data_IF_180132096537
#
_entry.id   IF_180132096537
#
_cell.length_a   1.000
_cell.length_b   1.000
_cell.length_c   1.000
_cell.angle_alpha   90.00
_cell.angle_beta   90.00
_cell.angle_gamma   90.00
#
_symmetry.space_group_name_H-M   'P 1'
#
loop_
_entity.id
_entity.type
_entity.pdbx_description
1 polymer ?
#
# COMPACT_ATOMS: atom_id res chain seq x y z
N UNK A 1 -32.57 22.91 5.15
CA UNK A 1 -31.70 22.91 4.36
C UNK A 1 -30.42 22.38 4.22
N UNK A 2 -29.69 21.43 3.16
CA UNK A 2 -28.51 20.64 3.66
C UNK A 2 -27.35 21.60 3.47
N UNK A 3 -26.45 21.68 4.54
CA UNK A 3 -25.28 22.44 4.80
C UNK A 3 -24.25 21.50 3.64
N UNK A 4 -23.92 21.55 2.29
CA UNK A 4 -22.91 21.26 1.70
C UNK A 4 -21.97 21.92 1.72
N UNK A 5 -20.58 20.86 2.15
CA UNK A 5 -19.40 22.10 1.89
C UNK A 5 -18.37 20.73 1.16
N UNK A 6 -17.46 21.86 0.17
CA UNK A 6 -16.32 21.33 -0.48
C UNK A 6 -15.41 21.21 -0.41
N UNK A 7 -14.16 20.05 -0.83
CA UNK A 7 -13.24 20.11 -0.35
C UNK A 7 -12.44 20.12 -1.52
N UNK A 8 -11.82 21.04 -2.10
CA UNK A 8 -10.76 21.36 -3.32
C UNK A 8 -9.74 20.70 -3.24
N UNK A 9 -9.04 19.87 -4.09
CA UNK A 9 -7.67 19.22 -4.47
C UNK A 9 -7.12 20.52 -4.18
N UNK A 10 -5.91 20.32 -3.17
CA UNK A 10 -4.33 21.04 -3.44
C UNK A 10 -3.08 20.42 -3.45
N UNK A 11 -2.37 20.71 -4.03
CA UNK A 11 -0.63 20.22 -3.62
C UNK A 11 -0.25 21.51 -2.90
N UNK A 12 0.78 20.38 -2.38
CA UNK A 12 1.86 21.24 -1.58
C UNK A 12 2.56 22.28 -2.30
N UNK A 13 2.12 22.41 -3.68
CA UNK A 13 3.75 23.39 -4.48
C UNK A 13 2.71 24.42 -4.59
N UNK A 14 1.09 24.28 -4.59
CA UNK A 14 -0.06 25.11 -5.46
C UNK A 14 -0.44 25.94 -3.91
N UNK A 15 0.36 25.38 -2.85
CA UNK A 15 -0.14 26.41 -1.43
C UNK A 15 -0.02 27.47 -1.23
N UNK A 16 1.61 28.09 -1.67
CA UNK A 16 2.00 29.48 -1.43
C UNK A 16 1.24 30.54 -2.75
N UNK A 17 1.04 29.95 -3.96
CA UNK A 17 -0.32 30.58 -5.10
C UNK A 17 -1.66 30.92 -4.19
N UNK A 18 -2.12 29.88 -3.94
CA UNK A 18 -3.42 29.89 -3.91
C UNK A 18 -3.26 30.93 -2.51
N UNK A 19 -2.38 30.73 -1.01
CA UNK A 19 -2.18 31.98 -0.30
C UNK A 19 -2.87 33.73 -0.72
N UNK A 20 -1.70 33.03 -1.55
CA UNK A 20 -1.66 34.83 -2.20
C UNK A 20 -2.33 35.31 -2.95
N UNK A 21 -3.46 33.99 -3.60
CA UNK A 21 -4.60 34.51 -4.81
C UNK A 21 -5.40 35.11 -3.39
N UNK A 22 -5.90 34.18 -2.62
CA UNK A 22 -6.91 34.39 -1.54
C UNK A 22 -6.52 35.74 -0.45
N UNK A 23 -5.25 35.86 -0.63
CA UNK A 23 -5.13 37.56 -0.26
C UNK A 23 -5.53 38.70 -0.83
N UNK A 24 -5.03 38.84 -1.92
CA UNK A 24 -5.39 39.60 -2.62
C UNK A 24 -6.67 39.65 -3.03
N UNK A 25 -7.71 38.82 -3.04
CA UNK A 25 -9.32 38.90 -3.29
C UNK A 25 -10.11 39.43 -1.57
N UNK A 26 -9.32 39.16 -0.62
CA UNK A 26 -9.84 39.66 0.76
C UNK A 26 -10.40 38.85 0.98
N UNK A 27 -10.25 37.54 1.19
CA UNK A 27 -10.45 36.13 2.04
C UNK A 27 -9.29 36.09 3.13
N UNK A 28 -10.49 36.18 4.00
CA UNK A 28 -9.87 35.97 5.69
C UNK A 28 -9.94 34.41 5.75
N UNK A 29 -8.31 34.15 6.29
CA UNK A 29 -7.91 32.37 6.62
C UNK A 29 -8.09 32.36 7.83
N UNK A 30 -9.32 30.76 8.17
CA UNK A 30 -9.88 30.34 9.11
C UNK A 30 -8.93 29.44 9.94
N UNK A 31 -8.84 28.42 9.60
CA UNK A 31 -8.10 26.90 10.17
C UNK A 31 -6.82 26.63 8.87
N UNK A 32 -5.96 25.53 9.75
CA UNK A 32 -5.55 24.51 9.35
C UNK A 32 -5.97 23.09 9.68
N UNK A 33 -6.78 22.13 9.48
CA UNK A 33 -7.29 21.27 9.96
C UNK A 33 -6.29 20.32 9.59
N UNK A 34 -5.55 19.21 10.09
CA UNK A 34 -4.63 18.01 10.24
C UNK A 34 -5.83 16.55 10.18
N UNK A 35 -5.57 15.88 9.65
CA UNK A 35 -6.07 14.62 9.57
C UNK A 35 -4.89 13.29 9.30
N UNK A 36 -4.81 12.56 10.68
CA UNK A 36 -3.95 11.65 10.25
C UNK A 36 -4.59 10.12 9.77
N UNK A 37 -4.42 10.11 8.69
CA UNK A 37 -4.44 8.68 7.60
C UNK A 37 -4.28 8.24 7.51
N UNK A 38 -4.58 6.72 6.42
CA UNK A 38 -3.74 5.61 5.95
C UNK A 38 -2.32 6.14 5.60
N UNK A 39 -2.93 7.04 4.30
CA UNK A 39 -1.68 7.11 3.42
C UNK A 39 -0.91 8.59 4.13
N UNK A 40 -1.26 9.43 5.06
CA UNK A 40 -0.53 9.79 5.12
C UNK A 40 -0.86 11.35 6.40
N UNK A 41 -0.53 12.45 6.42
CA UNK A 41 -1.40 13.14 6.55
C UNK A 41 -1.95 14.38 6.20
N UNK A 42 -3.49 13.89 6.32
CA UNK A 42 -4.40 15.14 5.44
C UNK A 42 -4.50 16.57 5.80
N UNK A 43 -4.04 17.63 5.05
CA UNK A 43 -3.83 19.11 5.68
C UNK A 43 -5.02 19.80 4.88
N UNK A 44 -6.03 20.42 5.76
CA UNK A 44 -7.01 21.20 4.93
C UNK A 44 -7.02 22.49 5.49
N UNK A 45 -7.16 23.85 4.57
CA UNK A 45 -7.17 24.89 4.84
C UNK A 45 -8.41 25.49 4.24
N UNK A 46 -8.74 26.46 5.10
CA UNK A 46 -10.02 26.96 5.10
C UNK A 46 -9.38 28.75 4.94
N UNK A 47 -10.80 29.11 3.94
CA UNK A 47 -10.79 30.18 3.65
C UNK A 47 -12.07 30.87 3.87
N UNK A 48 -12.70 32.03 4.22
CA UNK A 48 -13.83 32.82 4.33
C UNK A 48 -13.89 33.81 3.58
N UNK A 49 -15.33 34.67 3.18
CA UNK A 49 -15.31 35.33 2.41
C UNK A 49 -16.55 35.54 2.08
N UNK A 50 -17.73 36.77 2.91
CA UNK A 50 -19.10 37.10 2.32
C UNK A 50 -19.87 36.14 2.76
N UNK A 51 -19.34 35.25 3.91
CA UNK A 51 -20.58 33.89 4.75
C UNK A 51 -20.39 32.71 3.90
N UNK A 52 -19.45 32.09 2.71
CA UNK A 52 -18.97 31.69 2.28
C UNK A 52 -17.27 30.96 2.67
N UNK A 53 -17.67 29.88 2.77
CA UNK A 53 -16.66 29.12 3.51
C UNK A 53 -15.90 27.72 2.60
N UNK A 54 -14.43 27.88 2.21
CA UNK A 54 -13.84 27.07 1.03
C UNK A 54 -13.07 26.51 1.56
N UNK A 55 -13.09 25.10 1.64
CA UNK A 55 -11.85 24.10 2.14
C UNK A 55 -10.95 23.77 0.99
N UNK A 56 -9.34 23.64 1.00
CA UNK A 56 -8.45 22.96 0.07
C UNK A 56 -7.89 22.08 0.75
N UNK A 57 -7.63 20.55 0.20
CA UNK A 57 -6.97 19.85 0.63
C UNK A 57 -5.84 19.25 -0.02
N UNK A 58 -4.68 18.94 0.96
CA UNK A 58 -3.80 18.43 0.68
C UNK A 58 -3.77 17.06 1.17
N UNK A 59 -3.55 15.78 0.38
CA UNK A 59 -4.01 14.71 0.57
C UNK A 59 -2.33 13.90 1.10
N UNK A 60 -2.56 12.94 1.95
CA UNK A 60 -1.20 11.77 2.30
C UNK A 60 0.08 12.62 2.44
N UNK A 61 0.07 13.44 2.94
CA UNK A 61 1.48 14.59 3.25
C UNK A 61 2.22 13.07 4.21
N UNK A 62 3.19 13.17 3.74
CA UNK A 62 4.53 12.22 4.38
C UNK A 62 5.26 12.42 5.06
N UNK A 63 5.81 12.16 6.37
CA UNK A 63 6.93 12.05 7.04
C UNK A 63 8.13 13.07 6.41
N UNK A 64 8.21 14.07 6.58
CA UNK A 64 9.65 14.81 5.95
C UNK A 64 9.29 15.12 4.34
N UNK A 65 7.71 15.44 4.32
CA UNK A 65 6.97 16.64 3.10
C UNK A 65 7.35 17.73 3.89
N UNK A 66 8.14 18.35 3.14
CA UNK A 66 8.29 20.12 3.46
C UNK A 66 6.79 21.18 3.17
N UNK A 67 6.36 21.25 3.86
CA UNK A 67 4.91 22.24 3.44
C UNK A 67 5.36 23.61 3.58
N UNK A 68 5.58 24.63 2.85
CA UNK A 68 5.33 25.70 2.80
C UNK A 68 5.06 26.46 3.58
N UNK A 69 4.68 27.36 4.87
CA UNK A 69 4.12 28.80 5.54
C UNK A 69 3.49 29.69 4.80
N UNK A 70 2.28 29.56 5.01
CA UNK A 70 1.85 31.06 4.46
C UNK A 70 1.15 32.27 5.55
N UNK A 71 2.14 31.87 6.00
CA UNK A 71 2.52 32.97 7.43
C UNK A 71 3.00 34.70 6.81
N UNK A 72 3.41 34.34 5.51
CA UNK A 72 4.17 35.50 4.68
C UNK A 72 2.21 36.38 3.96
N UNK A 73 1.31 35.63 4.14
CA UNK A 73 -0.14 36.08 3.81
C UNK A 73 -0.98 35.89 5.11
N UNK A 74 -0.61 35.24 5.81
CA UNK A 74 -1.69 35.07 6.36
C UNK A 74 -1.22 35.23 8.36
N UNK A 75 -1.09 35.91 8.83
CA UNK A 75 0.13 35.82 9.78
C UNK A 75 -0.67 34.84 10.95
N UNK A 76 -2.26 35.32 11.20
CA UNK A 76 -2.80 34.21 12.00
C UNK A 76 -2.50 32.67 11.72
N UNK A 77 -2.28 32.11 10.51
CA UNK A 77 -1.46 30.55 10.40
C UNK A 77 -0.38 30.00 11.36
N UNK A 78 0.33 30.83 11.86
CA UNK A 78 1.23 30.31 12.97
C UNK A 78 0.46 29.59 13.90
N UNK A 79 -0.61 29.57 14.64
CA UNK A 79 -1.10 29.17 15.54
C UNK A 79 -1.29 27.92 15.09
N UNK A 80 -2.09 27.53 13.84
CA UNK A 80 -2.48 26.31 13.41
C UNK A 80 -1.19 25.56 12.68
N UNK A 81 0.00 26.08 12.29
CA UNK A 81 1.01 25.66 11.81
C UNK A 81 1.65 25.12 12.97
N UNK A 82 2.08 25.74 13.86
CA UNK A 82 2.93 25.02 14.97
C UNK A 82 2.55 24.29 15.19
N UNK A 83 1.34 23.88 15.69
CA UNK A 83 0.14 23.05 16.30
C UNK A 83 -0.15 21.92 15.58
N UNK A 84 0.28 22.09 13.91
CA UNK A 84 -0.23 21.09 13.33
C UNK A 84 1.60 20.62 13.15
N UNK A 85 2.28 21.04 13.40
CA UNK A 85 4.06 20.87 13.55
C UNK A 85 4.30 19.64 14.52
N UNK A 86 3.49 20.80 15.70
CA UNK A 86 3.59 19.77 17.24
C UNK A 86 3.10 18.65 17.43
N UNK A 87 1.79 18.30 17.03
CA UNK A 87 0.93 17.15 16.84
C UNK A 87 0.89 16.31 16.30
N UNK A 88 1.02 16.54 14.84
CA UNK A 88 1.02 15.31 13.77
C UNK A 88 2.71 15.31 13.29
N UNK A 89 3.61 16.32 13.40
CA UNK A 89 4.79 16.13 12.70
C UNK A 89 5.29 16.58 11.47
N UNK A 90 4.51 17.56 10.90
CA UNK A 90 4.49 18.22 9.64
C UNK A 90 5.16 18.88 9.84
N UNK A 91 6.27 19.00 8.42
CA UNK A 91 7.35 19.69 8.32
C UNK A 91 7.12 21.00 7.33
N UNK A 92 6.60 21.61 8.73
CA UNK A 92 6.26 23.18 8.04
C UNK A 92 7.23 24.63 7.93
N UNK A 93 7.65 24.97 6.84
CA UNK A 93 8.74 25.86 6.57
C UNK A 93 8.23 26.83 6.66
N UNK A 94 9.24 28.11 6.95
CA UNK A 94 9.03 29.77 7.08
C UNK A 94 8.00 30.14 7.99
N UNK A 95 7.70 29.80 9.08
CA UNK A 95 6.38 30.01 9.99
C UNK A 95 7.26 31.74 10.44
N UNK A 96 6.40 32.35 10.20
CA UNK A 96 6.70 33.89 10.65
C UNK A 96 7.43 34.15 12.51
N UNK A 97 6.04 33.06 13.22
CA UNK A 97 6.70 33.10 14.54
C UNK A 97 6.33 31.52 15.01
N UNK A 98 7.61 30.79 14.74
CA UNK A 98 8.11 29.35 14.77
C UNK A 98 8.48 29.34 16.01
N UNK A 99 7.74 28.44 16.68
CA UNK A 99 8.16 27.72 18.53
C UNK A 99 9.29 26.47 18.24
N UNK A 100 9.61 26.10 17.01
CA UNK A 100 10.11 25.40 16.59
C UNK A 100 10.00 23.60 17.33
N UNK A 101 8.95 23.37 17.73
CA UNK A 101 8.41 22.00 18.45
C UNK A 101 7.78 22.17 19.61
N UNK A 102 7.78 23.70 20.14
CA UNK A 102 7.61 24.02 21.24
C UNK A 102 6.26 25.19 22.00
N UNK A 103 5.13 24.82 20.73
CA UNK A 103 4.05 25.02 20.78
C UNK A 103 3.44 24.95 22.19
N UNK A 104 3.34 23.45 22.34
CA UNK A 104 2.02 22.34 22.70
C UNK A 104 3.44 22.10 23.64
N UNK A 105 3.20 22.04 25.18
CA UNK A 105 3.78 21.13 25.95
C UNK A 105 3.31 19.89 25.97
N UNK A 106 4.05 19.21 25.16
CA UNK A 106 3.66 17.71 24.59
C UNK A 106 4.40 16.47 25.74
N UNK A 107 3.89 15.52 26.19
CA UNK A 107 4.52 14.48 26.97
C UNK A 107 5.08 13.45 25.72
N UNK A 108 4.59 13.28 24.52
CA UNK A 108 5.08 12.43 23.73
C UNK A 108 5.49 13.46 22.20
N UNK A 109 6.09 12.52 21.69
CA UNK A 109 6.40 13.42 19.96
C UNK A 109 5.03 13.04 19.08
N UNK A 110 4.53 13.53 18.27
CA UNK A 110 3.60 13.25 17.66
C UNK A 110 2.55 12.70 17.95
N UNK A 111 1.56 13.36 18.95
CA UNK A 111 0.96 12.23 20.04
C UNK A 111 -0.49 12.45 19.42
N UNK A 112 -1.22 12.86 17.41
CA UNK A 112 -1.95 12.92 16.82
C UNK A 112 -1.92 11.61 15.79
N UNK A 113 -0.45 11.34 16.04
CA UNK A 113 -0.06 10.58 15.02
C UNK A 113 -0.23 9.02 15.20
N UNK A 114 -0.38 8.83 16.69
CA UNK A 114 -0.20 7.02 17.13
C UNK A 114 -1.51 6.74 16.86
N UNK A 115 -1.16 5.65 16.38
CA UNK A 115 -2.24 4.52 15.59
C UNK A 115 -1.83 3.03 16.05
N UNK A 116 -2.04 2.73 17.70
CA UNK A 116 -2.10 1.33 18.98
C UNK A 116 -1.21 0.40 17.55
N UNK A 117 -0.73 -0.19 18.66
CA UNK A 117 0.31 -1.45 18.05
C UNK A 117 -0.95 -2.87 17.56
N UNK A 118 -2.21 -2.47 17.93
CA UNK A 118 -3.01 -3.41 17.04
C UNK A 118 -3.70 -2.50 15.31
N UNK A 119 -3.46 -1.36 15.67
CA UNK A 119 -3.80 -0.33 14.48
C UNK A 119 -2.93 -0.58 13.27
N UNK A 120 -1.83 -0.29 13.60
CA UNK A 120 -0.31 -0.59 12.84
C UNK A 120 -0.25 -1.97 12.32
N UNK A 121 -0.64 -2.97 12.89
CA UNK A 121 -0.46 -5.14 12.54
C UNK A 121 -1.32 -5.04 11.57
N UNK A 122 -2.90 -4.43 11.94
CA UNK A 122 -3.88 -4.49 10.76
C UNK A 122 -3.60 -3.95 9.63
N UNK A 123 -2.93 -2.62 9.51
CA UNK A 123 -2.88 -2.05 8.33
C UNK A 123 -1.72 -2.76 7.22
N UNK A 124 -0.83 -3.33 8.08
CA UNK A 124 0.34 -4.32 7.36
C UNK A 124 0.02 -5.80 6.60
N UNK A 125 -0.99 -6.21 7.11
CA UNK A 125 -1.83 -6.78 6.62
C UNK A 125 -2.67 -6.96 5.50
N UNK A 126 -3.75 -5.61 5.93
CA UNK A 126 -4.27 -5.03 4.44
C UNK A 126 -3.36 -4.43 3.12
N UNK A 127 -2.54 -4.03 3.57
CA UNK A 127 -1.49 -3.44 2.29
C UNK A 127 -0.42 -4.49 1.31
N UNK A 128 -0.45 -5.92 2.34
CA UNK A 128 0.17 -6.99 2.00
C UNK A 128 -0.58 -7.83 1.04
N UNK A 129 -2.30 -7.61 1.13
CA UNK A 129 -3.19 -8.26 0.68
C UNK A 129 -3.72 -7.81 -0.82
N UNK A 130 -3.45 -6.52 -0.69
CA UNK A 130 -3.51 -5.05 -1.72
C UNK A 130 -2.21 -5.32 -2.86
N UNK A 131 -1.38 -5.76 -2.76
CA UNK A 131 0.11 -5.66 -3.01
C UNK A 131 0.03 -7.16 -3.87
N UNK A 132 -0.06 -8.36 -3.44
CA UNK A 132 -0.51 -9.68 -3.84
C UNK A 132 -1.58 -9.27 -4.79
N UNK A 133 -2.59 -9.00 -4.80
CA UNK A 133 -3.75 -8.63 -5.74
C UNK A 133 -3.41 -7.70 -6.77
N UNK A 134 -2.74 -6.76 -6.71
CA UNK A 134 -1.93 -6.09 -7.67
C UNK A 134 -1.35 -6.61 -9.01
N UNK A 135 -0.05 -7.51 -8.10
CA UNK A 135 0.74 -7.90 -8.68
C UNK A 135 -0.13 -9.21 -9.64
N UNK A 136 -0.77 -9.83 -9.10
CA UNK A 136 -1.92 -11.00 -10.21
C UNK A 136 -2.96 -9.76 -11.21
N UNK A 137 -3.15 -9.31 -10.71
CA UNK A 137 -3.90 -8.59 -11.94
C UNK A 137 -3.05 -7.54 -13.12
N UNK A 138 -1.89 -6.89 -12.58
CA UNK A 138 -0.50 -7.06 -13.39
C UNK A 138 -0.54 -7.93 -14.35
N UNK A 139 -0.17 -8.74 -13.83
CA UNK A 139 -0.13 -10.68 -14.45
C UNK A 139 -0.90 -10.91 -15.79
N UNK A 140 -2.03 -10.48 -14.96
CA UNK A 140 -3.24 -10.72 -16.49
C UNK A 140 -3.20 -9.56 -17.43
N UNK A 141 -2.77 -8.30 -17.26
CA UNK A 141 -2.78 -6.84 -18.11
C UNK A 141 -1.76 -7.73 -19.14
N UNK A 142 -0.98 -8.20 -18.92
CA UNK A 142 0.39 -8.30 -19.54
C UNK A 142 -0.23 -9.89 -20.59
N UNK A 143 -1.20 -10.41 -20.50
CA UNK A 143 -2.02 -11.36 -21.20
C UNK A 143 -3.20 -11.05 -22.00
N UNK A 144 -2.67 -10.23 -23.20
CA UNK A 144 -4.06 -10.28 -24.28
C UNK A 144 -3.06 -11.13 -25.37
N UNK A 145 -3.53 -12.61 -24.56
CA UNK A 145 -3.25 -14.26 -25.99
C UNK A 145 -3.42 -15.37 -24.50
N UNK A 146 -4.70 -15.81 -24.67
CA UNK A 146 -5.02 -16.65 -23.78
C UNK A 146 -4.39 -18.15 -23.47
N UNK A 147 -4.11 -18.29 -22.38
CA UNK A 147 -3.75 -19.48 -21.57
C UNK A 147 -4.99 -20.09 -21.49
N UNK A 148 -5.31 -21.05 -22.79
CA UNK A 148 -6.69 -22.15 -22.57
C UNK A 148 -5.73 -23.10 -24.17
N UNK A 149 -5.86 -24.03 -24.09
CA UNK A 149 -5.07 -25.13 -24.59
C UNK A 149 -3.48 -25.24 -25.08
N UNK A 150 -2.47 -26.42 -23.87
CA UNK A 150 -1.81 -26.86 -24.95
C UNK A 150 -0.52 -27.58 -24.44
N UNK A 151 -1.29 -28.70 -23.56
CA UNK A 151 -1.09 -29.66 -22.93
C UNK A 151 -0.86 -30.75 -23.96
N UNK A 152 -1.88 -30.83 -24.76
CA UNK A 152 -2.47 -31.86 -25.66
C UNK A 152 -1.93 -31.21 -27.18
N UNK A 153 -1.19 -29.59 -27.02
CA UNK A 153 -0.35 -29.47 -28.58
C UNK A 153 1.17 -29.36 -28.43
N UNK A 154 1.71 -29.36 -27.13
CA UNK A 154 2.78 -29.75 -27.07
C UNK A 154 3.20 -31.54 -26.99
N UNK A 155 2.12 -32.46 -27.10
CA UNK A 155 2.86 -33.88 -26.75
C UNK A 155 2.65 -34.12 -28.65
N UNK A 156 1.77 -33.19 -29.59
CA UNK A 156 1.32 -33.46 -31.02
C UNK A 156 2.83 -32.61 -31.85
N UNK A 157 3.89 -31.87 -30.52
CA UNK A 157 4.58 -31.30 -31.34
C UNK A 157 6.30 -31.79 -30.80
N UNK A 158 6.30 -32.91 -29.56
CA UNK A 158 6.98 -33.96 -29.11
C UNK A 158 6.98 -35.42 -30.02
N UNK A 159 5.72 -35.10 -30.57
CA UNK A 159 5.54 -36.50 -31.86
C UNK A 159 6.62 -35.92 -33.01
N UNK A 160 6.87 -35.51 -33.25
CA UNK A 160 7.27 -34.52 -34.48
C UNK A 160 8.88 -34.27 -33.99
N UNK A 161 9.24 -34.67 -33.62
CA UNK A 161 10.77 -34.47 -33.27
C UNK A 161 11.89 -35.59 -32.61
N UNK A 162 12.75 -35.70 -33.51
CA UNK A 162 14.03 -36.51 -33.13
C UNK A 162 13.79 -37.22 -31.47
N UNK A 163 13.86 -38.27 -31.17
CA UNK A 163 13.35 -38.76 -30.03
C UNK A 163 14.92 -38.08 -29.19
N UNK A 164 16.15 -37.76 -29.18
CA UNK A 164 17.42 -37.42 -28.82
C UNK A 164 16.67 -36.22 -28.16
N UNK A 165 16.25 -35.33 -29.18
CA UNK A 165 16.19 -33.80 -28.77
C UNK A 165 14.81 -33.49 -27.66
N UNK A 166 13.94 -34.56 -28.05
CA UNK A 166 12.70 -34.94 -27.01
C UNK A 166 12.84 -35.03 -25.96
N UNK A 167 14.05 -36.04 -25.44
CA UNK A 167 14.57 -36.24 -24.47
C UNK A 167 15.76 -35.74 -23.46
N UNK A 168 16.30 -34.70 -24.03
CA UNK A 168 17.15 -33.02 -23.97
C UNK A 168 16.31 -32.62 -23.32
N UNK A 169 14.88 -32.03 -24.05
CA UNK A 169 13.61 -30.91 -23.49
C UNK A 169 13.21 -31.17 -22.17
N UNK A 170 12.65 -32.56 -22.31
CA UNK A 170 12.06 -33.33 -21.13
C UNK A 170 13.14 -33.26 -20.04
N UNK A 171 14.28 -33.92 -20.05
CA UNK A 171 15.36 -33.40 -19.39
C UNK A 171 15.56 -32.42 -18.69
N UNK A 172 15.71 -31.31 -19.17
CA UNK A 172 16.33 -29.63 -18.72
C UNK A 172 15.06 -29.21 -17.70
N UNK A 173 13.33 -29.90 -18.44
CA UNK A 173 12.52 -29.41 -17.90
C UNK A 173 11.95 -29.72 -16.52
N UNK A 174 13.13 -31.19 -16.12
CA UNK A 174 12.93 -31.77 -15.26
C UNK A 174 13.83 -31.42 -14.22
N UNK A 175 14.61 -30.92 -14.58
CA UNK A 175 15.73 -30.15 -13.97
C UNK A 175 15.66 -28.97 -13.64
N UNK A 176 14.92 -28.23 -14.04
CA UNK A 176 14.36 -26.87 -13.99
C UNK A 176 13.01 -27.17 -12.78
N UNK A 177 12.77 -27.76 -12.69
CA UNK A 177 10.79 -28.65 -11.87
C UNK A 177 11.98 -28.53 -10.49
N UNK A 178 12.84 -29.63 -10.71
CA UNK A 178 14.06 -29.76 -9.45
C UNK A 178 14.36 -28.77 -8.68
N UNK A 179 14.63 -28.08 -9.52
CA UNK A 179 15.41 -27.02 -8.80
C UNK A 179 14.56 -25.52 -8.39
N UNK A 180 13.53 -25.67 -9.11
CA UNK A 180 12.63 -25.06 -8.46
C UNK A 180 12.02 -25.40 -7.12
N UNK A 181 11.61 -27.11 -7.19
CA UNK A 181 10.96 -27.71 -5.84
C UNK A 181 12.08 -27.22 -4.80
N UNK A 182 13.37 -27.56 -5.07
CA UNK A 182 14.50 -27.55 -3.91
C UNK A 182 14.83 -25.79 -3.23
N UNK A 183 14.26 -25.35 -4.50
CA UNK A 183 14.22 -23.44 -3.79
C UNK A 183 12.98 -23.42 -2.93
N UNK A 184 12.30 -23.71 -3.05
CA UNK A 184 11.19 -23.32 -2.47
C UNK A 184 10.82 -24.62 -1.58
N UNK A 185 11.64 -25.87 -1.24
CA UNK A 185 11.63 -26.44 0.15
C UNK A 185 12.64 -25.73 0.81
N UNK A 186 13.75 -25.57 0.53
CA UNK A 186 15.07 -24.80 1.17
C UNK A 186 14.16 -23.53 1.81
N UNK A 187 13.43 -22.30 0.65
CA UNK A 187 12.62 -21.40 1.70
C UNK A 187 11.58 -21.89 2.65
N UNK A 188 11.18 -22.91 2.33
CA UNK A 188 10.24 -23.79 4.05
C UNK A 188 10.91 -24.17 4.78
N UNK A 189 12.02 -24.42 5.05
CA UNK A 189 12.95 -24.70 5.85
C UNK A 189 13.85 -23.52 6.37
N UNK A 190 13.89 -22.68 5.90
CA UNK A 190 14.08 -21.35 6.28
C UNK A 190 13.32 -20.44 7.22
N UNK A 191 11.86 -20.66 6.63
CA UNK A 191 10.85 -20.22 7.79
C UNK A 191 10.29 -20.40 8.73
N UNK A 192 11.12 -21.92 8.75
CA UNK A 192 10.94 -23.14 9.65
C UNK A 192 11.63 -22.63 11.25
N UNK A 193 12.71 -22.09 10.74
CA UNK A 193 14.01 -22.20 11.77
C UNK A 193 13.86 -20.85 12.95
N UNK A 194 12.89 -19.82 12.00
CA UNK A 194 12.42 -18.39 12.96
C UNK A 194 11.09 -19.02 13.92
N UNK A 195 10.73 -19.95 13.43
CA UNK A 195 9.02 -20.11 14.35
C UNK A 195 9.47 -21.46 15.51
N UNK A 196 8.66 -20.82 16.59
CA UNK A 196 8.40 -21.46 18.15
C UNK A 196 7.86 -23.10 17.76
N UNK A 197 8.67 -24.22 18.59
CA UNK A 197 8.59 -25.46 17.59
C UNK A 197 6.83 -26.04 17.61
N UNK A 198 5.49 -25.40 18.57
CA UNK A 198 4.15 -25.75 17.86
C UNK A 198 3.87 -25.45 16.92
N UNK A 199 4.45 -24.21 16.42
CA UNK A 199 4.15 -23.33 15.41
C UNK A 199 4.56 -24.23 13.99
N UNK A 200 6.00 -24.64 14.06
CA UNK A 200 6.72 -25.17 13.36
C UNK A 200 5.80 -27.00 12.92
N UNK A 201 5.46 -27.54 13.61
CA UNK A 201 4.28 -28.80 13.89
C UNK A 201 3.00 -28.22 13.60
N UNK A 202 2.94 -26.94 13.14
CA UNK A 202 0.77 -26.74 12.39
C UNK A 202 1.45 -26.42 11.44
N UNK A 203 2.58 -25.75 10.82
CA UNK A 203 2.88 -25.76 9.25
C UNK A 203 3.31 -27.18 8.55
N UNK A 204 4.34 -28.09 8.73
CA UNK A 204 4.43 -28.89 8.87
C UNK A 204 3.02 -30.05 8.71
N UNK A 205 2.31 -30.10 9.51
CA UNK A 205 0.96 -30.83 9.46
C UNK A 205 -0.13 -30.54 8.59
N UNK A 206 -0.17 -29.08 7.99
CA UNK A 206 -1.18 -28.32 7.31
C UNK A 206 -0.21 -28.47 5.54
N UNK A 207 0.84 -29.04 5.40
CA UNK A 207 1.73 -29.04 4.30
C UNK A 207 1.22 -30.84 3.76
N UNK A 208 1.75 -31.76 4.78
CA UNK A 208 0.99 -32.80 4.81
C UNK A 208 -0.59 -33.13 4.46
N UNK A 209 -1.21 -32.47 5.19
CA UNK A 209 -2.68 -32.35 4.66
C UNK A 209 -3.00 -32.10 3.42
N UNK A 210 -2.02 -30.68 3.08
CA UNK A 210 -2.28 -30.05 1.38
C UNK A 210 -1.77 -31.11 0.54
N UNK A 211 -0.96 -31.61 0.72
CA UNK A 211 -0.01 -33.09 -0.31
C UNK A 211 -1.06 -33.62 -0.04
N UNK A 212 -1.67 -34.63 0.66
CA UNK A 212 -2.63 -35.42 0.61
C UNK A 212 -4.04 -35.43 -0.17
N UNK A 213 -4.19 -33.78 -0.19
CA UNK A 213 -5.35 -33.39 -0.41
C UNK A 213 -5.18 -33.39 -2.22
N UNK A 214 -3.75 -33.00 -2.46
CA UNK A 214 -3.84 -32.78 -3.92
C UNK A 214 -3.39 -34.49 -4.98
N UNK A 215 -2.90 -34.88 -3.72
CA UNK A 215 -3.13 -36.38 -4.20
C UNK A 215 -4.74 -37.45 -4.46
N UNK A 216 -5.51 -36.66 -3.59
CA UNK A 216 -6.79 -37.11 -3.28
C UNK A 216 -7.67 -36.47 -4.70
N UNK A 217 -7.24 -35.55 -5.08
CA UNK A 217 -7.76 -34.95 -6.19
C UNK A 217 -7.43 -35.59 -7.70
N UNK A 218 -5.96 -35.82 -7.86
CA UNK A 218 -5.56 -36.33 -8.72
C UNK A 218 -5.64 -37.61 -8.93
N UNK A 219 -6.14 -38.67 -7.78
CA UNK A 219 -6.61 -39.98 -7.72
C UNK A 219 -8.08 -39.85 -8.24
N UNK A 220 -8.95 -38.89 -7.96
CA UNK A 220 -10.25 -38.88 -7.87
C UNK A 220 -10.39 -38.35 -9.98
N UNK A 221 -9.31 -37.56 -10.08
CA UNK A 221 -9.33 -36.69 -11.60
C UNK A 221 -9.00 -37.74 -12.72
N UNK A 222 -8.42 -39.19 -12.14
CA UNK A 222 -7.65 -39.73 -12.70
C UNK A 222 -9.03 -41.21 -13.40
N UNK A 223 -9.84 -41.48 -11.67
CA UNK A 223 -10.74 -42.01 -11.65
C UNK A 223 -12.23 -41.57 -12.85
N UNK A 224 -12.57 -40.47 -13.06
CA UNK A 224 -13.64 -39.97 -14.07
C UNK A 224 -12.64 -39.69 -15.19
N UNK A 225 -11.84 -40.23 -15.82
CA UNK A 225 -10.94 -40.30 -17.22
C UNK A 225 -11.20 -41.95 -17.67
N UNK A 226 -11.68 -42.99 -17.17
CA UNK A 226 -11.80 -44.16 -16.66
C UNK A 226 -13.52 -44.54 -17.17
N UNK A 227 -14.62 -44.00 -17.35
CA UNK A 227 -15.89 -44.03 -17.06
C UNK A 227 -16.74 -43.25 -18.44
N UNK A 228 -15.71 -43.34 -19.98
CA UNK A 228 -16.37 -42.29 -20.78
C UNK A 228 -15.96 -43.31 -21.67
#
# INVERSE_FOLDING_TARGET
MTLATEFLPLTVEGLPALAAEKKAEGWRFVQILAVNTEQGIDLIYSFMKDGLLVNYQISGVQKGTVVPSITDQFLAAFVFENETHDLFGVDIKGIAIDFGGNFYAVSQKEPMTIISPEQKAAREKAAKIAAAKAAKEKGAAAGEQPAADDAAAMEAKLAGMDPEKAAKVRAAMEAKAKKEAAAKQAAAEDKMKDLDPEKAAKVKAALEAKAARDKAKADAEAAEKEGE
#
